data_IF_404079697090
#
_entry.id   IF_404079697090
#
_cell.length_a   1.000
_cell.length_b   1.000
_cell.length_c   1.000
_cell.angle_alpha   90.00
_cell.angle_beta   90.00
_cell.angle_gamma   90.00
#
_symmetry.space_group_name_H-M   'P 1'
#
loop_
_entity.id
_entity.type
_entity.pdbx_description
1 polymer ?
#
# COMPACT_ATOMS: atom_id res chain seq x y z
N UNK A 1 -11.62 -8.44 14.42
CA UNK A 1 -11.70 -7.67 13.01
C UNK A 1 -10.75 -6.53 12.95
N UNK A 2 -9.86 -6.12 11.84
CA UNK A 2 -8.92 -5.40 11.77
C UNK A 2 -8.57 -4.67 10.40
N UNK A 3 -8.09 -3.12 10.79
CA UNK A 3 -8.10 -2.52 9.41
C UNK A 3 -7.27 -1.77 9.51
N UNK A 4 -5.82 -1.87 8.48
CA UNK A 4 -4.73 -1.59 8.24
C UNK A 4 -4.85 -0.63 7.20
N UNK A 5 -5.09 1.10 7.12
CA UNK A 5 -5.65 1.85 6.02
C UNK A 5 -4.80 3.17 5.80
N UNK A 6 -4.71 2.97 4.61
CA UNK A 6 -3.59 4.12 4.09
C UNK A 6 -4.35 5.30 4.14
N UNK A 7 -3.55 7.05 4.06
CA UNK A 7 -3.98 8.23 3.95
C UNK A 7 -2.79 8.69 3.49
N UNK A 8 -3.01 10.19 2.23
CA UNK A 8 -2.13 10.40 1.53
C UNK A 8 -2.15 12.31 2.01
N UNK A 9 -1.49 12.75 3.11
CA UNK A 9 -1.43 13.95 3.48
C UNK A 9 -1.09 14.65 2.79
N UNK A 10 -0.47 14.43 1.40
CA UNK A 10 0.26 15.32 0.22
C UNK A 10 -1.51 16.08 -0.45
N UNK A 11 -1.73 15.09 -0.79
CA UNK A 11 -3.08 15.55 -1.33
C UNK A 11 -4.23 16.26 -0.32
N UNK A 12 -3.78 16.39 0.74
CA UNK A 12 -4.33 17.65 1.54
C UNK A 12 -3.65 18.90 2.23
N UNK A 13 -2.63 18.60 2.12
CA UNK A 13 -1.72 19.94 2.49
C UNK A 13 -1.17 20.23 1.43
N UNK A 14 -1.18 19.97 -0.01
CA UNK A 14 -0.87 20.75 -0.84
C UNK A 14 -2.52 21.81 -1.18
N UNK A 15 -3.47 21.72 -0.52
CA UNK A 15 -4.64 22.16 -0.84
C UNK A 15 -4.67 23.12 0.29
N UNK A 16 -3.66 23.36 1.50
CA UNK A 16 -3.49 24.01 2.39
C UNK A 16 -4.31 23.65 3.62
N UNK A 17 -4.64 22.65 4.11
CA UNK A 17 -5.66 21.74 5.17
C UNK A 17 -4.23 21.34 5.78
N UNK A 18 -4.14 21.91 7.16
CA UNK A 18 -2.89 21.57 8.37
C UNK A 18 -2.88 19.77 8.20
N UNK A 19 -1.44 19.13 8.70
CA UNK A 19 -1.43 17.87 8.57
C UNK A 19 -1.80 16.94 9.73
N UNK A 20 -1.75 17.79 11.04
CA UNK A 20 -3.06 17.70 12.41
C UNK A 20 -4.03 17.52 12.08
N UNK A 21 -5.03 18.81 11.00
CA UNK A 21 -6.32 18.32 11.16
C UNK A 21 -6.92 17.09 10.64
N UNK A 22 -5.81 16.79 9.89
CA UNK A 22 -6.21 15.36 8.45
C UNK A 22 -5.83 14.12 9.70
N UNK A 23 -4.65 14.02 10.46
CA UNK A 23 -4.40 12.72 11.03
C UNK A 23 -5.27 12.73 12.49
N UNK A 24 -5.81 14.35 12.91
CA UNK A 24 -6.71 14.31 14.05
C UNK A 24 -8.27 13.51 13.97
N UNK A 25 -8.57 14.00 12.50
CA UNK A 25 -9.78 13.49 12.42
C UNK A 25 -9.73 12.09 11.89
N UNK A 26 -8.86 11.41 11.41
CA UNK A 26 -8.81 10.11 10.95
C UNK A 26 -9.19 9.24 12.45
N UNK A 27 -7.45 9.67 12.94
CA UNK A 27 -7.16 9.06 14.42
C UNK A 27 -8.42 8.68 15.37
N UNK A 28 -9.51 10.26 15.67
CA UNK A 28 -10.47 9.44 16.24
C UNK A 28 -11.71 9.05 15.88
N UNK A 29 -11.88 9.06 14.20
CA UNK A 29 -12.53 7.85 13.96
C UNK A 29 -12.43 6.66 14.29
N UNK A 30 -10.91 6.43 14.11
CA UNK A 30 -10.49 4.79 14.30
C UNK A 30 -10.77 4.62 15.75
N UNK A 31 -10.43 5.15 16.93
CA UNK A 31 -10.65 4.76 18.04
C UNK A 31 -12.09 4.91 18.49
N UNK A 32 -12.95 5.70 18.02
CA UNK A 32 -14.72 5.11 17.96
C UNK A 32 -14.56 3.74 17.34
N UNK A 33 -14.23 4.04 16.03
CA UNK A 33 -14.34 2.48 15.21
C UNK A 33 -13.86 1.42 16.60
N UNK A 34 -13.02 1.23 16.99
CA UNK A 34 -12.00 0.22 18.19
C UNK A 34 -13.35 -0.07 19.48
N UNK A 35 -13.84 1.43 20.11
CA UNK A 35 -14.63 1.44 21.39
C UNK A 35 -16.15 0.57 20.82
N UNK A 36 -16.68 1.51 19.77
CA UNK A 36 -18.06 1.04 19.43
C UNK A 36 -18.22 -0.21 18.38
N UNK A 37 -17.11 -0.47 17.82
CA UNK A 37 -16.97 -1.53 16.58
C UNK A 37 -16.33 -2.75 17.22
N UNK A 38 -15.75 -2.41 17.91
CA UNK A 38 -14.55 -3.54 18.47
C UNK A 38 -13.79 -3.71 17.27
N UNK A 39 -13.49 -2.81 16.28
CA UNK A 39 -12.53 -2.90 15.35
C UNK A 39 -11.09 -2.15 15.51
N UNK A 40 -10.57 -2.90 15.16
CA UNK A 40 -8.86 -2.33 15.90
C UNK A 40 -8.42 -2.17 13.96
N UNK A 41 -7.46 -0.92 14.63
CA UNK A 41 -6.49 -0.54 13.18
C UNK A 41 -5.82 -0.08 13.42
N UNK A 42 -4.98 -0.01 12.28
CA UNK A 42 -3.57 0.84 12.35
C UNK A 42 -3.57 1.84 10.93
N UNK A 43 -2.94 3.07 11.31
CA UNK A 43 -2.94 4.13 9.78
C UNK A 43 -1.30 4.09 9.55
N UNK A 44 -1.52 3.81 8.09
CA UNK A 44 -0.31 4.13 7.11
C UNK A 44 -0.20 5.36 6.29
N UNK A 45 1.16 6.17 6.87
CA UNK A 45 1.38 7.34 5.68
C UNK A 45 1.69 6.97 4.48
N UNK A 46 1.44 7.62 3.45
CA UNK A 46 1.49 7.30 1.91
C UNK A 46 2.41 8.61 1.61
N UNK A 47 3.08 8.13 0.42
CA UNK A 47 3.95 9.21 -0.23
C UNK A 47 3.39 9.12 -1.71
N UNK A 48 3.07 10.24 -2.01
CA UNK A 48 2.39 10.40 -3.36
C UNK A 48 4.16 10.38 -4.37
N UNK A 49 4.09 8.93 -5.16
CA UNK A 49 5.38 8.82 -6.16
C UNK A 49 5.33 10.02 -7.00
N UNK A 50 4.45 10.51 -7.52
CA UNK A 50 4.59 10.99 -8.82
C UNK A 50 5.01 12.36 -8.25
N UNK A 51 5.06 12.61 -7.43
CA UNK A 51 5.75 14.06 -6.90
C UNK A 51 7.72 13.38 -6.73
N UNK A 52 7.95 14.83 -6.28
CA UNK A 52 9.36 14.76 -5.81
C UNK A 52 10.12 13.48 -4.46
N UNK A 53 10.97 13.41 -4.13
CA UNK A 53 11.51 12.36 -3.15
C UNK A 53 11.58 13.63 -1.86
N UNK A 54 11.99 14.82 -2.58
CA UNK A 54 11.79 16.26 -1.29
C UNK A 54 10.51 16.44 -0.79
N UNK A 55 9.44 16.02 -1.86
CA UNK A 55 8.03 16.13 -1.14
C UNK A 55 7.69 15.16 0.07
N UNK A 56 7.90 14.03 -0.37
CA UNK A 56 8.23 12.71 0.77
C UNK A 56 8.89 13.03 1.95
N UNK A 57 10.09 13.91 1.90
CA UNK A 57 11.06 13.94 2.95
C UNK A 57 9.98 14.85 3.86
N UNK A 58 9.80 15.86 3.35
CA UNK A 58 9.21 17.28 4.11
C UNK A 58 7.50 16.43 4.50
N UNK A 59 6.83 15.43 4.17
CA UNK A 59 5.94 14.93 4.46
C UNK A 59 5.97 14.21 5.92
N UNK A 60 7.14 13.42 5.55
CA UNK A 60 7.60 13.23 6.86
C UNK A 60 8.26 13.50 7.81
N UNK A 61 8.75 14.69 7.66
CA UNK A 61 9.15 15.86 8.68
C UNK A 61 7.98 16.21 9.24
N UNK A 62 6.71 16.48 8.69
CA UNK A 62 5.20 16.90 9.13
C UNK A 62 4.62 15.67 9.92
N UNK A 63 4.92 14.55 9.74
CA UNK A 63 4.60 13.32 10.67
C UNK A 63 5.07 12.92 11.97
N UNK A 64 6.58 14.19 11.86
CA UNK A 64 7.23 13.40 13.46
C UNK A 64 6.44 13.70 14.65
N UNK A 65 5.74 14.69 15.06
CA UNK A 65 5.08 15.22 16.12
C UNK A 65 3.98 14.18 16.11
N UNK A 66 3.53 13.48 15.10
CA UNK A 66 2.13 12.64 15.53
C UNK A 66 2.90 10.83 15.28
N UNK A 67 3.72 10.49 15.10
CA UNK A 67 4.67 9.17 14.85
C UNK A 67 3.41 8.29 15.21
N UNK A 68 3.30 8.61 16.70
CA UNK A 68 2.96 7.07 17.89
C UNK A 68 1.89 6.66 17.27
N UNK A 69 0.79 7.84 15.89
CA UNK A 69 -0.59 7.54 15.36
C UNK A 69 -0.27 6.46 14.57
N UNK A 70 0.72 6.05 13.98
CA UNK A 70 1.08 5.89 12.70
C UNK A 70 2.08 4.23 12.57
N UNK A 71 1.63 3.39 12.48
CA UNK A 71 2.64 2.15 12.06
C UNK A 71 3.56 2.15 11.20
N UNK A 72 2.81 2.58 9.85
CA UNK A 72 4.58 2.62 8.82
C UNK A 72 3.97 3.48 7.83
N UNK A 73 5.16 3.02 6.64
CA UNK A 73 5.13 4.38 5.50
C UNK A 73 4.92 3.53 4.44
N UNK A 74 3.71 4.31 3.58
CA UNK A 74 3.48 3.60 2.18
C UNK A 74 4.06 4.37 0.96
N UNK A 75 3.98 3.79 -0.33
CA UNK A 75 4.31 4.61 -1.36
C UNK A 75 3.12 4.39 -2.48
N UNK A 76 1.97 4.87 -3.29
CA UNK A 76 1.06 4.76 -3.92
C UNK A 76 1.27 5.88 -5.21
N UNK A 77 0.17 5.90 -6.01
CA UNK A 77 -0.19 7.14 -7.06
C UNK A 77 0.53 6.47 -7.84
N UNK A 78 0.47 7.27 -9.20
CA UNK A 78 1.21 6.82 -10.60
C UNK A 78 2.06 6.08 -10.88
N UNK A 79 2.07 5.13 -10.90
CA UNK A 79 3.28 3.88 -10.58
C UNK A 79 4.53 4.03 -11.98
N UNK A 80 4.47 3.91 -13.22
CA UNK A 80 4.92 3.53 -14.42
C UNK A 80 5.96 5.31 -14.28
N UNK A 81 6.82 5.49 -14.52
CA UNK A 81 8.18 5.89 -14.25
C UNK A 81 8.29 6.55 -12.89
N UNK A 82 7.61 6.26 -12.01
CA UNK A 82 8.31 6.43 -10.64
C UNK A 82 8.49 5.29 -10.19
N UNK A 83 9.52 5.04 -9.58
CA UNK A 83 10.02 3.79 -9.44
C UNK A 83 10.45 3.57 -8.17
N UNK A 84 10.43 2.81 -7.12
CA UNK A 84 10.26 2.98 -5.73
C UNK A 84 12.14 2.98 -5.42
N UNK A 85 12.80 2.96 -6.28
CA UNK A 85 14.35 3.91 -5.88
C UNK A 85 14.46 5.24 -5.51
N UNK A 86 13.77 5.96 -5.92
CA UNK A 86 13.33 7.14 -5.74
C UNK A 86 13.11 7.40 -4.70
N UNK A 87 12.40 6.95 -3.88
CA UNK A 87 11.88 7.15 -2.62
C UNK A 87 12.94 6.59 -1.62
N UNK A 88 14.27 6.04 -1.82
CA UNK A 88 14.98 5.20 -1.24
C UNK A 88 15.81 5.85 0.36
N UNK A 89 15.85 6.95 0.51
CA UNK A 89 16.41 8.24 1.64
C UNK A 89 15.52 8.31 2.33
N UNK A 90 13.83 8.61 1.97
CA UNK A 90 12.84 8.64 3.15
C UNK A 90 12.32 7.35 3.43
N UNK A 91 12.53 6.14 2.75
CA UNK A 91 12.18 4.92 3.36
C UNK A 91 13.08 4.42 4.34
N UNK A 92 14.45 4.73 3.90
CA UNK A 92 15.80 4.57 5.07
C UNK A 92 15.84 5.43 6.30
N UNK A 93 15.10 6.68 6.17
CA UNK A 93 14.90 7.60 7.37
C UNK A 93 13.77 6.94 8.00
N UNK A 94 12.60 6.61 7.56
CA UNK A 94 10.88 6.38 8.24
C UNK A 94 11.49 5.24 9.12
N UNK A 95 12.77 3.75 8.01
CA UNK A 95 12.95 2.67 9.31
C UNK A 95 13.45 3.10 10.25
N UNK A 96 14.59 4.21 10.00
CA UNK A 96 15.06 4.86 11.54
C UNK A 96 14.38 5.30 12.74
N UNK A 97 13.42 6.26 11.90
CA UNK A 97 12.37 6.47 13.43
C UNK A 97 11.15 5.37 13.68
N UNK A 98 11.78 4.62 13.15
CA UNK A 98 10.65 2.98 13.66
C UNK A 98 9.48 3.13 12.83
N UNK A 99 9.21 3.62 11.66
CA UNK A 99 7.73 2.90 10.79
C UNK A 99 8.33 1.54 10.37
N UNK A 100 7.31 0.94 9.84
CA UNK A 100 7.66 -0.28 9.23
C UNK A 100 7.22 0.34 7.70
N UNK A 101 7.98 -0.38 6.88
CA UNK A 101 7.76 0.02 5.63
C UNK A 101 6.50 -1.12 4.77
N UNK A 102 5.72 -0.39 3.77
CA UNK A 102 4.80 -1.07 2.77
C UNK A 102 5.25 -0.50 1.31
N UNK A 103 4.71 -0.81 0.07
CA UNK A 103 4.98 0.01 -1.15
C UNK A 103 3.42 -0.81 -2.06
N UNK A 104 3.19 0.34 -3.27
CA UNK A 104 2.80 -0.57 -3.97
C UNK A 104 3.63 -0.77 -5.52
N UNK A 105 3.47 -2.24 -6.01
CA UNK A 105 4.83 -2.52 -6.87
C UNK A 105 4.29 -3.59 -7.48
N UNK A 106 3.85 -3.53 -8.84
CA UNK A 106 3.54 -4.72 -9.95
C UNK A 106 2.43 -4.68 -9.79
N UNK A 107 1.63 -3.58 -9.85
CA UNK A 107 0.36 -2.94 -10.30
C UNK A 107 -0.06 -2.78 -11.91
N UNK A 108 0.68 -1.94 -11.93
CA UNK A 108 0.97 -1.28 -13.65
C UNK A 108 2.77 -1.35 -14.02
N UNK A 109 3.21 -1.51 -12.53
CA UNK A 109 4.95 -1.35 -12.67
C UNK A 109 5.67 -2.64 -13.44
N UNK A 110 6.68 -2.88 -14.22
CA UNK A 110 7.16 -3.79 -14.06
C UNK A 110 7.87 -4.75 -12.95
N UNK A 111 7.78 -6.13 -13.20
CA UNK A 111 8.47 -7.30 -11.92
C UNK A 111 9.85 -6.82 -11.10
N UNK A 112 10.40 -5.61 -12.45
CA UNK A 112 12.24 -5.17 -11.45
C UNK A 112 11.49 -3.88 -10.43
N UNK A 113 10.05 -3.52 -10.22
CA UNK A 113 9.86 -2.45 -8.84
C UNK A 113 9.27 -3.21 -7.63
N UNK A 114 8.82 -4.49 -8.40
CA UNK A 114 8.61 -5.66 -7.00
C UNK A 114 9.74 -5.68 -6.23
N UNK A 115 10.92 -6.10 -7.20
CA UNK A 115 12.01 -6.38 -6.97
C UNK A 115 12.86 -5.07 -5.98
N UNK A 116 12.52 -3.68 -6.50
CA UNK A 116 13.34 -2.34 -5.87
C UNK A 116 12.68 -2.27 -4.82
N UNK A 117 11.02 -2.94 -4.25
CA UNK A 117 10.26 -2.30 -2.93
C UNK A 117 11.08 -3.21 -1.71
N UNK A 118 11.29 -4.57 -1.97
CA UNK A 118 11.82 -5.53 -1.41
C UNK A 118 13.31 -5.24 -1.10
N UNK A 119 14.18 -4.76 -1.59
CA UNK A 119 15.59 -4.84 -1.87
C UNK A 119 15.90 -3.30 -1.47
N UNK A 120 15.03 -2.01 -1.72
CA UNK A 120 15.81 -1.05 -1.89
C UNK A 120 15.04 -0.26 -0.43
N UNK A 121 13.50 -0.28 -0.63
CA UNK A 121 12.78 -0.03 -0.17
C UNK A 121 12.31 -0.79 1.43
N UNK A 122 12.72 -2.31 1.50
CA UNK A 122 13.03 -3.13 2.51
C UNK A 122 11.58 -3.25 3.34
N UNK A 123 10.54 -3.22 1.91
CA UNK A 123 8.87 -2.91 2.58
C UNK A 123 8.97 -4.84 3.26
N UNK A 124 8.03 -4.62 4.00
CA UNK A 124 7.13 -5.88 4.90
C UNK A 124 6.31 -6.44 4.41
N UNK A 125 5.57 -5.94 2.67
CA UNK A 125 4.91 -6.67 2.07
C UNK A 125 4.74 -5.87 1.08
N UNK A 126 3.91 -6.41 -0.13
CA UNK A 126 3.70 -5.59 -1.45
C UNK A 126 2.46 -5.38 -1.58
N UNK A 127 1.75 -4.53 -1.81
CA UNK A 127 0.97 -3.92 -2.35
C UNK A 127 0.49 -3.97 -3.80
N UNK A 128 -0.72 -4.64 -4.01
CA UNK A 128 -0.97 -5.48 -5.44
C UNK A 128 -0.24 -6.20 -6.08
N UNK A 129 1.20 -6.11 -6.04
CA UNK A 129 1.83 -7.44 -6.53
C UNK A 129 1.73 -8.19 -8.02
N UNK A 130 0.53 -7.84 -8.51
CA UNK A 130 -0.15 -8.90 -9.83
C UNK A 130 1.07 -9.58 -11.09
N UNK A 131 1.45 -8.35 -11.21
CA UNK A 131 2.15 -8.55 -12.07
C UNK A 131 3.93 -9.68 -12.26
N UNK A 132 3.88 -9.79 -10.77
CA UNK A 132 5.30 -10.46 -10.46
C UNK A 132 5.12 -12.07 -10.93
N UNK A 133 3.95 -12.69 -11.55
CA UNK A 133 3.81 -13.77 -12.71
C UNK A 133 4.49 -14.14 -13.68
N UNK A 134 4.90 -12.76 -13.94
CA UNK A 134 5.94 -12.34 -15.49
C UNK A 134 7.44 -12.73 -15.12
N UNK A 135 7.74 -13.03 -13.98
CA UNK A 135 9.17 -13.40 -13.53
C UNK A 135 8.73 -14.55 -12.45
N UNK A 136 9.24 -16.01 -13.01
CA UNK A 136 9.18 -17.29 -12.55
C UNK A 136 10.32 -17.01 -11.54
N UNK A 137 11.31 -16.51 -11.21
CA UNK A 137 12.83 -16.26 -10.16
C UNK A 137 11.43 -15.66 -8.70
N UNK A 138 11.07 -14.03 -9.34
CA UNK A 138 10.39 -13.48 -8.38
C UNK A 138 9.12 -13.82 -7.69
N UNK A 139 8.82 -15.20 -8.03
CA UNK A 139 7.33 -15.87 -7.52
C UNK A 139 8.11 -17.22 -6.58
N UNK A 140 9.24 -17.47 -7.01
CA UNK A 140 10.14 -18.05 -6.28
C UNK A 140 10.65 -17.90 -4.52
N UNK A 141 10.97 -16.55 -4.68
CA UNK A 141 11.34 -15.73 -3.72
C UNK A 141 10.09 -15.18 -3.32
N UNK A 142 8.95 -15.00 -3.64
CA UNK A 142 7.48 -14.86 -2.59
C UNK A 142 7.17 -15.96 -2.13
N UNK A 143 7.37 -16.93 -2.91
CA UNK A 143 6.86 -17.84 -2.01
C UNK A 143 8.13 -18.66 -0.74
N UNK A 144 9.07 -18.53 -1.32
CA UNK A 144 10.54 -18.81 -0.39
C UNK A 144 10.28 -17.67 1.05
N UNK A 145 9.87 -16.63 0.89
CA UNK A 145 10.50 -15.56 1.69
C UNK A 145 8.47 -15.63 2.28
N UNK A 146 7.97 -15.86 2.47
CA UNK A 146 6.31 -15.44 2.61
C UNK A 146 6.19 -14.33 2.88
N UNK A 147 6.31 -13.13 1.89
CA UNK A 147 6.06 -11.69 1.54
C UNK A 147 4.50 -11.29 1.00
N UNK A 148 3.64 -11.36 2.09
CA UNK A 148 2.64 -10.89 1.73
C UNK A 148 2.41 -10.22 0.33
N UNK A 149 1.35 -10.20 -0.30
CA UNK A 149 0.70 -9.21 -1.17
C UNK A 149 -0.94 -8.94 -0.57
N UNK A 150 -1.21 -7.62 -0.96
CA UNK A 150 -2.24 -7.13 -0.86
C UNK A 150 -3.42 -6.89 -2.03
N UNK A 151 -3.46 -8.19 -2.45
CA UNK A 151 -4.22 -8.38 -3.90
C UNK A 151 -5.59 -7.57 -3.79
N UNK A 152 -5.81 -6.51 -5.03
CA UNK A 152 -7.29 -5.95 -4.68
C UNK A 152 -8.28 -6.24 -6.49
N UNK A 153 -8.78 -7.28 -6.76
CA UNK A 153 -9.38 -8.00 -7.71
C UNK A 153 -9.75 -6.71 -8.18
N UNK A 154 -11.70 -6.00 -7.67
CA UNK A 154 -12.06 -5.23 -8.71
C UNK A 154 -11.38 -3.80 -8.97
N UNK A 155 -10.09 -3.54 -7.70
CA UNK A 155 -9.26 -2.30 -8.34
C UNK A 155 -8.40 -3.01 -9.68
N UNK A 156 -8.13 -3.81 -9.96
CA UNK A 156 -7.25 -4.59 -10.92
C UNK A 156 -8.06 -4.65 -12.61
N UNK A 157 -9.17 -4.61 -12.10
CA UNK A 157 -10.29 -4.85 -13.43
C UNK A 157 -10.38 -3.25 -13.66
N UNK A 158 -11.15 -2.40 -12.94
CA UNK A 158 -11.67 -1.29 -12.54
C UNK A 158 -10.38 -0.31 -13.54
N UNK A 159 -9.43 -0.64 -13.18
CA UNK A 159 -7.81 0.58 -13.79
C UNK A 159 -7.42 -0.70 -15.21
N UNK A 160 -7.89 -1.63 -14.94
CA UNK A 160 -7.70 -2.45 -16.88
C UNK A 160 -6.09 -3.12 -16.67
N UNK A 161 -5.85 -3.33 -15.41
CA UNK A 161 -4.37 -4.35 -14.76
C UNK A 161 -5.03 -5.46 -15.89
N UNK A 162 -6.29 -6.07 -15.18
CA UNK A 162 -6.80 -7.21 -15.95
C UNK A 162 -8.04 -6.79 -16.37
N UNK A 163 -8.53 -7.66 -17.64
CA UNK A 163 -9.71 -7.40 -18.28
C UNK A 163 -11.10 -7.77 -17.54
N UNK A 164 -10.92 -8.86 -17.27
CA UNK A 164 -12.44 -9.35 -16.40
C UNK A 164 -11.85 -10.30 -15.33
N UNK A 165 -12.43 -10.33 -14.22
CA UNK A 165 -12.36 -10.82 -13.08
C UNK A 165 -12.17 -12.45 -12.72
N UNK A 166 -12.56 -13.14 -13.96
CA UNK A 166 -12.30 -14.34 -14.23
C UNK A 166 -10.48 -15.14 -14.73
N UNK A 167 -10.51 -13.51 -15.28
CA UNK A 167 -8.85 -13.43 -15.74
C UNK A 167 -7.69 -13.20 -14.61
N UNK A 168 -8.41 -13.14 -13.97
CA UNK A 168 -7.23 -12.18 -12.49
C UNK A 168 -6.78 -13.80 -11.86
N UNK A 169 -5.18 -13.46 -11.68
CA UNK A 169 -4.07 -14.48 -11.61
C UNK A 169 -4.03 -14.91 -10.34
N UNK A 170 -4.91 -14.17 -9.20
CA UNK A 170 -4.68 -14.34 -7.94
C UNK A 170 -4.69 -15.86 -7.07
N UNK A 171 -6.17 -16.38 -7.94
CA UNK A 171 -5.94 -17.94 -7.48
C UNK A 171 -5.01 -18.56 -8.04
N UNK A 172 -4.33 -19.01 -9.17
CA UNK A 172 -2.70 -19.12 -9.28
C UNK A 172 -1.95 -18.83 -8.85
N UNK A 173 -1.70 -17.44 -8.41
CA UNK A 173 -0.72 -16.82 -7.30
C UNK A 173 -0.73 -17.93 -5.78
N UNK A 174 -1.86 -17.83 -5.74
CA UNK A 174 -2.25 -18.70 -4.63
C UNK A 174 -1.91 -20.05 -4.11
N UNK A 175 -2.30 -21.13 -5.36
CA UNK A 175 -2.29 -22.39 -5.60
C UNK A 175 -0.06 -22.58 -5.79
N UNK A 176 0.53 -22.00 -6.23
CA UNK A 176 1.79 -21.43 -6.17
C UNK A 176 2.26 -21.35 -4.91
N UNK A 177 1.78 -21.09 -3.81
CA UNK A 177 2.05 -20.81 -2.75
C UNK A 177 2.27 -19.55 -1.90
N UNK A 178 2.23 -18.49 -3.01
CA UNK A 178 2.22 -16.82 -2.62
C UNK A 178 1.26 -16.53 -1.61
N UNK A 179 2.16 -15.93 -0.75
CA UNK A 179 0.92 -15.39 -0.04
C UNK A 179 0.01 -14.23 -0.07
N UNK A 180 -0.88 -14.31 -1.00
CA UNK A 180 -1.90 -13.04 -1.28
C UNK A 180 -2.87 -12.98 -0.25
N UNK A 181 -3.33 -12.02 -0.06
CA UNK A 181 -4.57 -11.55 0.61
C UNK A 181 -5.62 -10.36 -0.31
N UNK A 182 -6.90 -10.42 -0.02
CA UNK A 182 -8.26 -10.21 -0.47
C UNK A 182 -8.02 -8.71 -0.17
N UNK A 183 -8.15 -8.08 -0.90
CA UNK A 183 -8.33 -6.61 -0.19
C UNK A 183 -9.35 -5.43 -1.41
N UNK A 184 -10.12 -4.34 -0.97
CA UNK A 184 -11.13 -3.78 -1.61
C UNK A 184 -10.51 -2.89 -2.65
N UNK A 185 -9.32 -2.31 -1.48
CA UNK A 185 -8.44 -0.61 -2.24
C UNK A 185 -9.28 0.52 -2.41
N UNK A 186 -10.11 1.01 -3.26
CA UNK A 186 -10.71 1.82 -3.04
C UNK A 186 -12.12 1.84 -3.36
N UNK A 187 -13.23 1.10 -2.06
CA UNK A 187 -14.21 0.72 -2.51
C UNK A 187 -15.34 1.40 -3.04
N UNK A 188 -15.18 3.06 -2.86
CA UNK A 188 -15.72 3.68 -3.41
C UNK A 188 -16.08 4.23 -4.66
N UNK A 189 -14.56 3.59 -5.31
CA UNK A 189 -14.61 4.13 -6.83
C UNK A 189 -14.89 2.68 -7.52
N UNK A 190 -14.35 1.33 -7.08
CA UNK A 190 -13.97 0.50 -7.70
C UNK A 190 -15.47 -0.61 -7.24
N UNK A 191 -16.73 -0.06 -6.90
CA UNK A 191 -18.43 -0.17 -6.57
C UNK A 191 -18.40 -1.68 -5.33
N UNK A 192 -17.31 -1.43 -4.88
CA UNK A 192 -17.12 -3.53 -3.81
C UNK A 192 -16.36 -3.14 -2.75
N UNK A 193 -16.76 -3.54 -1.31
CA UNK A 193 -16.13 -3.22 -0.27
C UNK A 193 -14.89 -4.82 -0.50
N UNK A 194 -14.49 -5.25 0.88
CA UNK A 194 -13.49 -6.21 0.74
C UNK A 194 -14.30 -7.66 0.78
N UNK A 195 -15.65 -7.88 1.58
CA UNK A 195 -16.70 -9.03 0.96
C UNK A 195 -16.71 -9.05 -0.29
N UNK A 196 -17.19 -8.19 -1.31
CA UNK A 196 -17.59 -8.45 -2.51
C UNK A 196 -16.49 -9.24 -3.13
N UNK A 197 -14.76 -8.49 -3.10
CA UNK A 197 -13.85 -8.90 -3.48
C UNK A 197 -13.61 -10.49 -3.09
N UNK A 198 -14.35 -11.15 -2.32
CA UNK A 198 -14.26 -12.19 -1.94
C UNK A 198 -14.49 -13.18 -3.31
N UNK A 199 -15.58 -13.09 -3.89
CA UNK A 199 -16.64 -13.91 -4.13
C UNK A 199 -17.26 -14.52 -3.53
N UNK A 200 -18.63 -15.21 -3.88
CA UNK A 200 -19.71 -16.41 -3.61
C UNK A 200 -18.60 -17.87 -3.37
#
# INVERSE_FOLDING_TARGET
THAEIFFDPQTHTDRGVAFGTVVDGITGALEDGERELGVSSELILCFLRHLSAEAAMATLDQAAPFRDRMAAVGLDSSEQGNPPSKFTAVFERARAEGYRAVAHAGEEGPPSYIVEALDRLHVERIDHGVRCDEDAALVERLVAEQVPLTVCPYSNVSLRVVDRLEDHNLAALLRRGVLVTVNSDDPAYFGGYVADNLGD
#
